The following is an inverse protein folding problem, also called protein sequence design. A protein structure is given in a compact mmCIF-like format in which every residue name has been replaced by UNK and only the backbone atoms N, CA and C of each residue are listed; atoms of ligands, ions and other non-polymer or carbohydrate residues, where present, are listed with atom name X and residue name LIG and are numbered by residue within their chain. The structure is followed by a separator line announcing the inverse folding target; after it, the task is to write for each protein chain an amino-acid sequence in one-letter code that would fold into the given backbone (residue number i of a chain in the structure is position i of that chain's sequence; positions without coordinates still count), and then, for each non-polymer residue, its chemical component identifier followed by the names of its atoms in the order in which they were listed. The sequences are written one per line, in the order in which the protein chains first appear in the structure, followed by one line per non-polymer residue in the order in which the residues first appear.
data_IF_801623860271
#
_entry.id   IF_801623860271
#
_cell.length_a   1.000
_cell.length_b   1.000
_cell.length_c   1.000
_cell.angle_alpha   90.00
_cell.angle_beta   90.00
_cell.angle_gamma   90.00
#
_symmetry.space_group_name_H-M   'P 1'
#
loop_
_entity.id
_entity.type
_entity.pdbx_description
1 polymer ?
#
# COMPACT_ATOMS: atom_id res chain seq x y z
N UNK A 1 -14.50 -3.62 -27.64
CA UNK A 1 -13.85 -2.71 -26.95
C UNK A 1 -12.77 -3.41 -25.95
N UNK A 2 -11.78 -3.52 -25.21
CA UNK A 2 -10.71 -3.72 -24.96
C UNK A 2 -10.64 -2.73 -23.62
N UNK A 3 -10.97 -3.30 -21.71
CA UNK A 3 -11.32 -2.63 -20.81
C UNK A 3 -9.68 -2.76 -19.91
N UNK A 4 -9.33 -1.73 -19.08
CA UNK A 4 -8.42 -2.45 -18.46
C UNK A 4 -8.50 -1.56 -16.99
N UNK A 5 -8.61 -1.85 -16.18
CA UNK A 5 -9.04 -1.45 -14.62
C UNK A 5 -7.86 -1.23 -13.97
N UNK A 6 -7.50 0.13 -13.09
CA UNK A 6 -6.55 0.76 -12.36
C UNK A 6 -7.32 0.41 -11.16
N UNK A 7 -6.64 0.15 -9.88
CA UNK A 7 -6.83 -0.04 -8.74
C UNK A 7 -5.23 1.18 -8.10
N UNK A 8 -6.20 2.63 -7.65
CA UNK A 8 -5.44 3.54 -6.89
C UNK A 8 -5.93 3.32 -5.72
N UNK A 9 -4.78 3.12 -4.79
CA UNK A 9 -5.15 2.97 -3.29
C UNK A 9 -4.14 4.72 -2.65
N UNK A 10 -4.77 5.20 -2.11
CA UNK A 10 -4.08 6.56 -1.59
C UNK A 10 -4.05 5.81 0.16
N UNK A 11 -3.39 7.05 0.74
CA UNK A 11 -3.46 6.81 2.33
C UNK A 11 -4.61 7.14 3.10
N UNK A 12 -6.12 8.21 2.33
CA UNK A 12 -7.16 8.62 2.89
C UNK A 12 -8.38 8.47 2.25
N UNK A 13 -8.39 7.79 0.78
CA UNK A 13 -9.24 7.04 -0.18
C UNK A 13 -8.34 6.15 -1.19
N UNK A 14 -9.20 5.25 -1.67
CA UNK A 14 -9.02 4.60 -2.95
C UNK A 14 -9.82 4.48 -3.84
N UNK A 15 -9.52 4.00 -5.54
CA UNK A 15 -10.49 4.16 -6.05
C UNK A 15 -10.21 3.34 -7.65
N UNK A 16 -11.42 2.52 -8.33
CA UNK A 16 -10.95 1.47 -9.23
C UNK A 16 -11.71 2.41 -10.45
N UNK A 17 -10.63 2.73 -11.65
CA UNK A 17 -10.98 3.20 -12.24
C UNK A 17 -10.31 2.43 -13.72
N UNK A 18 -11.89 2.42 -14.82
CA UNK A 18 -11.70 1.72 -15.59
C UNK A 18 -11.61 2.58 -16.91
N UNK A 19 -10.38 2.27 -17.62
CA UNK A 19 -9.82 2.68 -18.54
C UNK A 19 -9.98 1.94 -19.87
N UNK A 20 -10.47 3.10 -21.19
CA UNK A 20 -10.25 2.31 -22.69
C UNK A 20 -9.92 3.12 -23.46
N UNK A 21 -9.51 3.05 -24.83
CA UNK A 21 -8.95 3.35 -25.62
C UNK A 21 -10.27 4.24 -27.06
N UNK A 22 -10.56 5.23 -26.88
CA UNK A 22 -11.49 5.63 -27.91
C UNK A 22 -10.96 6.77 -29.14
N UNK A 23 -11.15 6.46 -30.18
CA UNK A 23 -10.77 7.47 -31.11
C UNK A 23 -9.27 8.06 -30.77
N UNK A 24 -8.22 7.08 -30.70
CA UNK A 24 -6.58 7.53 -29.99
C UNK A 24 -6.76 8.20 -28.78
N UNK A 25 -7.84 8.12 -28.12
CA UNK A 25 -7.15 8.74 -26.77
C UNK A 25 -7.90 7.78 -25.51
N UNK A 26 -7.22 8.12 -24.53
CA UNK A 26 -7.36 7.14 -22.99
C UNK A 26 -8.81 7.80 -22.47
N UNK A 27 -9.94 7.47 -22.41
CA UNK A 27 -11.10 7.37 -21.71
C UNK A 27 -11.43 6.82 -20.11
N UNK A 28 -11.22 7.66 -19.60
CA UNK A 28 -11.28 7.20 -18.00
C UNK A 28 -12.83 7.54 -17.16
N UNK A 29 -13.08 5.91 -16.61
CA UNK A 29 -14.31 5.91 -15.83
C UNK A 29 -14.18 5.92 -14.61
N UNK A 30 -14.67 6.56 -13.22
CA UNK A 30 -14.28 6.28 -12.05
C UNK A 30 -15.75 4.98 -11.66
N UNK A 31 -15.39 3.94 -11.62
CA UNK A 31 -16.43 2.61 -10.92
C UNK A 31 -16.65 2.46 -9.48
N UNK A 32 -15.85 2.62 -9.00
CA UNK A 32 -15.66 2.78 -7.23
C UNK A 32 -14.51 3.42 -6.45
N UNK A 33 -15.55 3.97 -5.79
CA UNK A 33 -14.35 4.70 -4.55
C UNK A 33 -14.87 4.41 -3.28
N UNK A 34 -13.45 4.38 -2.60
CA UNK A 34 -13.84 4.24 -0.50
C UNK A 34 -12.96 4.89 0.22
N UNK A 35 -13.35 5.14 1.07
CA UNK A 35 -12.53 5.85 2.58
C UNK A 35 -10.98 4.64 2.48
N UNK A 36 -10.27 5.40 3.05
CA UNK A 36 -9.19 4.47 3.75
C UNK A 36 -8.33 5.42 4.73
N UNK A 37 -7.90 4.65 5.51
CA UNK A 37 -7.06 4.74 6.87
C UNK A 37 -6.42 4.04 7.87
N UNK A 38 -6.05 4.90 8.77
CA UNK A 38 -4.99 4.10 9.94
C UNK A 38 -6.12 3.91 11.02
N UNK A 39 -6.28 2.41 11.84
CA UNK A 39 -7.22 2.28 13.28
C UNK A 39 -6.08 2.04 13.68
N UNK A 40 -6.32 1.96 15.36
CA UNK A 40 -5.78 1.93 16.31
C UNK A 40 -5.93 0.61 16.59
N UNK A 41 -5.33 -0.67 16.13
CA UNK A 41 -5.28 -1.61 16.80
C UNK A 41 -4.22 -2.64 17.48
N UNK A 42 -4.31 -3.20 18.85
CA UNK A 42 -3.07 -4.00 19.58
C UNK A 42 -2.08 -3.43 19.74
N UNK A 43 -2.34 -1.42 20.12
CA UNK A 43 -1.52 -0.15 20.38
C UNK A 43 -0.56 0.07 19.19
N UNK A 44 -0.87 -0.56 17.79
CA UNK A 44 -0.62 0.32 16.67
C UNK A 44 -1.37 1.02 15.99
N UNK A 45 -0.91 1.51 14.95
CA UNK A 45 -1.96 2.30 13.97
C UNK A 45 -1.58 1.54 12.83
N UNK A 46 -2.62 1.20 12.52
CA UNK A 46 -2.73 -0.46 11.22
C UNK A 46 -3.58 0.25 9.84
N UNK A 47 -3.57 -0.54 8.65
CA UNK A 47 -4.46 -0.63 8.35
C UNK A 47 -4.73 -1.83 7.82
N UNK A 48 -6.32 -1.71 7.69
CA UNK A 48 -7.47 -2.31 6.94
C UNK A 48 -6.82 -3.61 5.93
N UNK A 49 -6.19 -4.14 5.41
CA UNK A 49 -5.84 -4.98 4.27
C UNK A 49 -7.10 -5.92 3.93
N UNK A 50 -8.34 -6.07 5.15
CA UNK A 50 -9.03 -7.27 4.49
C UNK A 50 -10.11 -6.26 3.56
N UNK A 51 -10.22 -4.91 4.42
CA UNK A 51 -10.92 -4.02 3.96
C UNK A 51 -10.42 -3.41 2.37
N UNK A 52 -9.35 -3.41 2.51
CA UNK A 52 -8.84 -2.71 1.28
C UNK A 52 -9.19 -3.78 -0.02
N UNK A 53 -8.96 -5.14 0.08
CA UNK A 53 -9.35 -6.29 -0.43
C UNK A 53 -10.57 -6.44 -1.21
N UNK A 54 -11.57 -6.12 0.01
CA UNK A 54 -12.80 -6.40 -0.26
C UNK A 54 -13.17 -5.31 -0.77
N UNK A 55 -12.95 -4.01 -0.66
CA UNK A 55 -13.47 -2.95 -1.95
C UNK A 55 -12.51 -3.20 -3.32
N UNK A 56 -11.67 -3.82 -3.76
CA UNK A 56 -11.60 -4.25 -4.83
C UNK A 56 -11.91 -5.07 -5.47
N UNK A 57 -12.72 -6.30 -4.48
CA UNK A 57 -13.85 -6.54 -5.60
C UNK A 57 -14.88 -6.31 -5.25
N UNK A 58 -15.23 -5.84 -4.73
CA UNK A 58 -16.37 -4.63 -4.89
C UNK A 58 -16.19 -3.88 -6.10
N UNK A 59 -15.29 -3.17 -6.40
CA UNK A 59 -15.45 -2.24 -7.66
C UNK A 59 -14.90 -3.26 -8.87
N UNK A 60 -14.69 -4.46 -8.55
CA UNK A 60 -14.54 -5.48 -9.92
C UNK A 60 -15.90 -6.20 -10.32
N UNK A 61 -16.55 -6.18 -9.26
CA UNK A 61 -18.17 -7.07 -9.40
C UNK A 61 -18.82 -5.15 -10.35
N UNK A 62 -18.72 -4.09 -10.10
CA UNK A 62 -19.12 -3.12 -10.49
C UNK A 62 -19.26 -3.08 -12.28
N UNK A 63 -17.85 -3.31 -12.02
CA UNK A 63 -17.40 -3.28 -13.76
C UNK A 63 -18.39 -4.42 -14.62
N UNK A 64 -18.53 -6.04 -13.78
CA UNK A 64 -19.06 -6.90 -14.45
C UNK A 64 -20.77 -6.12 -14.59
N UNK A 65 -21.32 -5.54 -13.38
CA UNK A 65 -22.81 -5.09 -13.38
C UNK A 65 -23.09 -4.11 -14.60
N UNK A 66 -21.94 -3.18 -15.01
CA UNK A 66 -21.92 -2.40 -16.00
C UNK A 66 -22.19 -3.11 -17.25
N UNK A 67 -21.60 -4.29 -17.88
CA UNK A 67 -20.91 -5.23 -18.99
C UNK A 67 -19.49 -4.27 -19.36
N UNK A 68 -18.87 -4.20 -18.57
CA UNK A 68 -17.58 -3.64 -19.00
C UNK A 68 -16.18 -4.72 -18.25
N UNK A 69 -16.48 -5.81 -18.48
CA UNK A 69 -14.93 -6.71 -18.06
C UNK A 69 -13.54 -6.06 -18.45
N UNK A 70 -12.66 -5.92 -17.64
CA UNK A 70 -11.36 -5.70 -17.68
C UNK A 70 -10.31 -6.73 -18.05
N UNK A 71 -9.84 -6.60 -19.23
CA UNK A 71 -8.67 -7.80 -19.85
C UNK A 71 -7.14 -7.89 -18.57
N UNK A 72 -6.98 -6.42 -17.87
CA UNK A 72 -5.99 -6.59 -16.83
C UNK A 72 -6.34 -5.47 -15.99
N UNK A 73 -5.69 -5.60 -14.73
CA UNK A 73 -5.87 -4.87 -13.64
C UNK A 73 -4.45 -4.93 -13.13
N UNK A 74 -4.45 -3.14 -12.72
CA UNK A 74 -2.26 -3.01 -12.18
C UNK A 74 -3.16 -1.99 -10.65
N UNK A 75 -2.41 -2.60 -10.01
CA UNK A 75 -2.49 -2.04 -8.78
C UNK A 75 -1.79 -0.84 -8.11
N UNK A 76 -1.89 0.01 -7.67
CA UNK A 76 -1.38 1.56 -7.42
C UNK A 76 -1.12 1.97 -5.71
N UNK A 77 -0.11 2.18 -5.26
CA UNK A 77 -0.35 2.14 -3.53
C UNK A 77 0.71 3.15 -2.86
N UNK A 78 0.14 3.79 -2.01
CA UNK A 78 1.35 4.31 -0.85
C UNK A 78 3.06 3.89 -0.83
N UNK A 79 4.17 3.44 -0.61
CA UNK A 79 5.36 3.73 -0.39
C UNK A 79 5.80 3.24 1.12
N UNK A 80 6.83 2.36 1.30
CA UNK A 80 7.50 2.47 2.74
C UNK A 80 6.42 1.02 3.89
N UNK A 81 5.54 0.73 3.73
CA UNK A 81 4.15 0.31 4.63
C UNK A 81 4.75 -1.17 3.77
N UNK A 82 4.66 -2.35 4.98
CA UNK A 82 4.40 -3.84 4.04
C UNK A 82 3.76 -4.48 5.09
N UNK A 83 3.69 -5.71 4.87
CA UNK A 83 3.21 -7.01 5.10
C UNK A 83 3.84 -8.54 6.02
N UNK A 84 4.46 -8.86 6.82
CA UNK A 84 5.04 -10.31 6.85
C UNK A 84 3.94 -11.33 6.57
N UNK A 85 4.69 -12.24 5.62
CA UNK A 85 4.44 -14.19 4.89
C UNK A 85 4.86 -14.64 6.31
N UNK A 86 3.90 -16.09 6.40
CA UNK A 86 4.69 -17.15 6.67
C UNK A 86 5.30 -17.85 5.19
N UNK A 87 5.92 -19.06 5.22
CA UNK A 87 6.00 -20.30 4.30
C UNK A 87 5.16 -20.50 3.73
N UNK A 88 3.60 -20.23 3.94
CA UNK A 88 2.62 -20.67 3.55
C UNK A 88 1.69 -19.57 2.71
N UNK A 89 2.51 -18.25 2.71
CA UNK A 89 2.33 -16.81 1.95
C UNK A 89 0.75 -16.30 2.85
N UNK A 90 0.21 -16.53 4.38
CA UNK A 90 -0.63 -16.25 5.42
C UNK A 90 0.32 -14.72 5.84
N UNK A 91 -0.57 -13.79 6.07
CA UNK A 91 -0.14 -12.91 6.59
C UNK A 91 -0.13 -12.77 8.19
N UNK A 92 1.49 -12.54 8.85
CA UNK A 92 1.43 -12.45 10.02
C UNK A 92 1.42 -11.25 10.58
N UNK A 93 0.91 -11.40 11.64
CA UNK A 93 0.31 -9.83 11.89
C UNK A 93 -0.30 -9.24 11.67
N UNK A 94 -0.18 -7.58 12.24
CA UNK A 94 -1.49 -6.99 11.47
C UNK A 94 -0.23 -5.78 10.57
N UNK A 95 -0.98 -4.98 9.71
CA UNK A 95 0.11 -4.17 8.89
C UNK A 95 0.14 -2.75 9.44
N UNK A 96 1.23 -2.52 10.03
CA UNK A 96 1.13 -1.76 10.70
C UNK A 96 1.83 -0.87 9.87
N UNK A 97 0.80 0.74 9.85
CA UNK A 97 1.30 1.79 9.07
C UNK A 97 2.46 2.83 9.77
N UNK A 98 2.75 3.51 8.63
CA UNK A 98 4.37 4.65 8.38
C UNK A 98 4.13 5.81 9.17
N UNK A 99 2.59 5.78 9.67
CA UNK A 99 2.63 7.12 10.99
C UNK A 99 2.30 6.16 12.63
N UNK A 100 2.71 4.55 12.49
CA UNK A 100 2.63 4.71 13.92
C UNK A 100 4.28 5.07 14.96
N UNK A 101 4.10 5.40 15.85
CA UNK A 101 5.35 5.46 16.66
C UNK A 101 6.43 4.17 16.93
N UNK A 102 5.95 2.97 16.63
CA UNK A 102 7.06 2.32 16.83
C UNK A 102 8.51 2.18 15.94
N UNK A 103 8.48 2.87 15.03
CA UNK A 103 10.20 3.83 14.81
C UNK A 103 10.26 4.65 15.78
N UNK A 104 9.86 5.34 16.64
CA UNK A 104 10.96 6.05 17.39
C UNK A 104 12.09 5.34 17.92
N UNK A 105 13.35 6.50 17.65
CA UNK A 105 14.71 5.58 18.03
C UNK A 105 14.67 4.39 17.44
N UNK A 106 14.38 4.15 15.84
CA UNK A 106 14.89 3.07 15.30
C UNK A 106 16.10 3.15 14.54
N UNK A 107 16.48 4.77 14.12
CA UNK A 107 17.40 5.44 12.98
C UNK A 107 18.31 5.13 14.06
N UNK A 108 18.69 5.30 15.54
CA UNK A 108 19.70 4.87 15.91
C UNK A 108 20.15 3.74 15.84
N UNK A 109 19.20 2.92 15.98
CA UNK A 109 19.17 1.49 16.34
C UNK A 109 20.38 0.75 14.64
N UNK A 110 19.07 1.66 14.01
CA UNK A 110 20.23 1.03 12.20
C UNK A 110 21.56 1.29 12.11
N UNK A 111 21.58 2.74 12.83
CA UNK A 111 23.32 3.59 13.07
C UNK A 111 24.30 2.96 13.90
N UNK A 112 23.99 1.61 14.72
CA UNK A 112 24.76 1.10 14.85
C UNK A 112 25.49 -0.03 13.92
N UNK A 113 24.52 -0.30 13.11
CA UNK A 113 25.01 -1.21 12.10
C UNK A 113 25.50 -0.61 10.96
N UNK A 114 24.92 0.68 10.11
CA UNK A 114 25.47 1.29 9.18
C UNK A 114 25.03 2.77 9.21
N UNK A 115 26.32 3.33 8.64
CA UNK A 115 25.98 4.98 9.72
C UNK A 115 24.97 5.63 8.11
N UNK A 116 24.44 6.85 8.78
CA UNK A 116 23.78 7.35 8.26
C UNK A 116 23.93 7.58 6.95
N UNK A 117 25.42 8.84 6.94
CA UNK A 117 26.02 8.50 5.66
C UNK A 117 26.00 7.57 4.68
N UNK A 118 26.36 6.23 4.97
CA UNK A 118 26.87 4.89 4.31
C UNK A 118 25.63 4.83 3.62
N UNK A 119 24.57 5.04 4.93
CA UNK A 119 23.00 4.48 4.25
C UNK A 119 22.73 5.33 3.09
N UNK A 120 22.57 6.52 3.08
CA UNK A 120 22.24 7.60 2.54
C UNK A 120 22.68 7.19 0.87
N UNK A 121 24.54 7.36 0.74
CA UNK A 121 25.00 6.66 -0.22
C UNK A 121 24.77 5.98 -1.25
N UNK A 122 24.38 4.93 -0.30
CA UNK A 122 23.56 3.28 -0.99
C UNK A 122 22.24 3.57 -1.74
N UNK A 123 21.69 4.23 -1.11
CA UNK A 123 20.23 4.01 -0.75
C UNK A 123 19.85 5.59 -1.69
N UNK A 124 20.38 6.94 -1.78
CA UNK A 124 20.41 7.78 -2.43
C UNK A 124 18.91 8.50 -1.81
N UNK A 125 18.19 7.92 -0.57
CA UNK A 125 17.06 7.27 0.12
C UNK A 125 16.65 8.97 1.43
N UNK A 126 15.97 10.28 1.00
CA UNK A 126 16.13 10.71 2.09
C UNK A 126 16.18 10.20 3.94
N UNK A 127 16.45 10.57 5.16
CA UNK A 127 15.83 9.80 5.82
C UNK A 127 14.50 10.78 6.22
N UNK A 128 13.82 9.94 6.99
CA UNK A 128 12.46 9.83 7.36
C UNK A 128 11.97 8.80 8.51
N UNK A 129 11.66 9.31 9.72
CA UNK A 129 10.87 7.93 10.42
C UNK A 129 10.51 7.26 10.10
N UNK A 130 9.77 7.23 9.03
CA UNK A 130 8.93 5.90 8.64
C UNK A 130 9.56 5.13 7.53
N UNK A 131 10.93 5.18 7.30
CA UNK A 131 11.68 4.46 5.76
C UNK A 131 11.15 2.97 6.54
N UNK A 132 11.20 2.07 5.53
CA UNK A 132 10.84 0.77 5.98
C UNK A 132 12.03 0.14 6.88
N UNK A 133 13.40 0.54 6.49
CA UNK A 133 14.58 -0.04 7.60
C UNK A 133 14.47 0.14 8.93
N UNK A 134 13.98 1.66 9.15
CA UNK A 134 13.38 1.42 10.69
C UNK A 134 12.01 0.74 10.89
N UNK A 135 11.20 0.80 9.81
CA UNK A 135 9.88 -0.02 10.29
C UNK A 135 10.57 -1.37 10.80
N UNK A 136 11.43 -2.18 9.89
CA UNK A 136 11.97 -3.66 10.10
C UNK A 136 12.63 -4.00 11.07
N UNK A 137 13.65 -2.52 11.42
CA UNK A 137 14.10 -2.36 12.74
C UNK A 137 13.32 -2.67 14.18
N UNK A 138 12.47 -2.20 14.29
CA UNK A 138 11.05 -2.21 14.80
C UNK A 138 10.56 -3.41 14.74
N UNK A 139 10.68 -4.16 14.28
CA UNK A 139 9.95 -5.49 13.72
C UNK A 139 11.33 -6.99 14.72
N UNK A 140 12.42 -6.58 14.25
CA UNK A 140 13.56 -7.01 15.07
C UNK A 140 13.88 -6.75 16.53
N UNK A 141 13.37 -6.00 16.84
CA UNK A 141 13.22 -5.58 18.10
C UNK A 141 11.98 -6.01 18.80
N UNK A 142 11.34 -6.38 18.82
CA UNK A 142 9.83 -7.00 19.41
C UNK A 142 9.89 -8.59 18.99
#
# INVERSE_FOLDING_TARGET
MKYYLAVDIGASSGRLILGHRDAGKMILEEVHRFGNGMEMQNGHLTWDVDQLFAEIITGMKKCAEIGKIPESIGVDTWAVDFVLLDAQDRRIGDAVGYRDHRTQGMDQKVYEVIGEEELYLRTGIQKQPFNTIYQLMAVKEQ
#
